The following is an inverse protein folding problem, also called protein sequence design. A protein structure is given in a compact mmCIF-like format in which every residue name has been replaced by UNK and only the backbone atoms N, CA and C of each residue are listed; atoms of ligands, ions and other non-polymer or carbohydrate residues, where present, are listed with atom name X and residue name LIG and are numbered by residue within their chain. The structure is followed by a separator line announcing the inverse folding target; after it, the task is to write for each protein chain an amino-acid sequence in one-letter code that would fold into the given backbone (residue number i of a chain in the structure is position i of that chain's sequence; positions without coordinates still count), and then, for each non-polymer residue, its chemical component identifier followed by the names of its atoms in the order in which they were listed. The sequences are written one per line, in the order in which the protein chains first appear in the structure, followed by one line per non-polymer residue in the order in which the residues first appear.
data_IF_828054518606
#
_entry.id   IF_828054518606
#
_cell.length_a   1.000
_cell.length_b   1.000
_cell.length_c   1.000
_cell.angle_alpha   90.00
_cell.angle_beta   90.00
_cell.angle_gamma   90.00
#
_symmetry.space_group_name_H-M   'P 1'
#
loop_
_entity.id
_entity.type
_entity.pdbx_description
1 polymer ?
#
# COMPACT_ATOMS: atom_id res chain seq x y z
N UNK A 1 34.01 -0.83 -13.60
CA UNK A 1 32.84 -1.87 -13.57
C UNK A 1 33.23 -2.80 -12.36
N UNK A 2 34.45 -3.50 -12.78
CA UNK A 2 35.18 -4.98 -11.63
C UNK A 2 35.27 -4.07 -10.12
N UNK A 3 36.07 -2.76 -9.87
CA UNK A 3 36.22 -2.41 -8.85
C UNK A 3 34.85 -1.88 -7.48
N UNK A 4 33.36 -1.49 -8.79
CA UNK A 4 32.27 -1.18 -7.89
C UNK A 4 31.65 -2.20 -7.75
N UNK A 5 31.38 -3.58 -8.62
CA UNK A 5 31.29 -4.90 -8.15
C UNK A 5 32.01 -5.69 -6.93
N UNK A 6 33.04 -5.35 -7.15
CA UNK A 6 33.79 -5.85 -5.70
C UNK A 6 33.58 -5.14 -4.76
N UNK A 7 33.38 -3.67 -4.58
CA UNK A 7 32.69 -3.25 -3.23
C UNK A 7 31.77 -3.53 -2.91
N UNK A 8 30.83 -3.39 -4.02
CA UNK A 8 29.41 -3.82 -3.64
C UNK A 8 28.99 -5.87 -2.96
N UNK A 9 30.22 -6.65 -3.29
CA UNK A 9 30.26 -7.95 -3.29
C UNK A 9 30.63 -7.56 -1.19
N UNK A 10 31.87 -6.86 -1.50
CA UNK A 10 32.15 -6.54 0.23
C UNK A 10 31.34 -5.72 1.68
N UNK A 11 30.41 -5.09 0.57
CA UNK A 11 29.40 -4.09 1.37
C UNK A 11 28.49 -5.44 1.78
N UNK A 12 27.95 -6.38 0.41
CA UNK A 12 26.67 -7.35 1.01
C UNK A 12 27.31 -8.27 2.15
N UNK A 13 28.74 -8.62 1.92
CA UNK A 13 28.90 -9.60 3.23
C UNK A 13 29.06 -8.74 4.43
N UNK A 14 29.79 -7.75 4.42
CA UNK A 14 29.87 -6.99 6.01
C UNK A 14 28.59 -6.84 6.01
N UNK A 15 26.91 -6.86 5.60
CA UNK A 15 26.10 -6.32 5.55
C UNK A 15 25.24 -7.62 6.00
N UNK A 16 25.93 -9.02 5.86
CA UNK A 16 24.98 -10.24 6.10
C UNK A 16 25.54 -10.33 7.63
N UNK A 17 26.89 -9.92 7.86
CA UNK A 17 27.06 -9.93 9.74
C UNK A 17 26.42 -9.04 10.39
N UNK A 18 26.84 -8.00 10.01
CA UNK A 18 25.74 -6.90 10.90
C UNK A 18 24.46 -7.73 10.97
N UNK A 19 23.36 -8.07 9.80
CA UNK A 19 22.16 -8.28 10.33
C UNK A 19 22.26 -9.90 10.86
N UNK A 20 22.97 -10.62 11.12
CA UNK A 20 23.30 -11.90 12.40
C UNK A 20 23.01 -11.31 13.30
N UNK A 21 24.11 -10.52 13.39
CA UNK A 21 23.64 -9.98 15.06
C UNK A 21 22.61 -8.95 15.71
N UNK A 22 21.78 -8.71 14.84
CA UNK A 22 20.57 -7.60 15.28
C UNK A 22 19.15 -7.84 15.58
N UNK A 23 19.26 -8.95 15.67
CA UNK A 23 18.01 -9.57 15.85
C UNK A 23 17.02 -9.81 14.83
N UNK A 24 15.90 -9.22 14.84
CA UNK A 24 14.50 -8.72 13.97
C UNK A 24 15.01 -7.79 12.86
N UNK A 25 16.22 -6.90 12.87
CA UNK A 25 16.48 -5.81 12.47
C UNK A 25 15.94 -6.20 10.86
N UNK A 26 16.78 -7.44 10.25
CA UNK A 26 16.68 -8.05 8.66
C UNK A 26 15.08 -8.13 8.34
N UNK A 27 13.98 -8.44 9.41
CA UNK A 27 12.65 -8.62 8.71
C UNK A 27 12.14 -7.38 8.56
N UNK A 28 12.71 -6.15 9.78
CA UNK A 28 12.02 -4.97 9.67
C UNK A 28 12.51 -4.20 8.04
N UNK A 29 13.69 -4.20 8.08
CA UNK A 29 14.18 -3.46 6.75
C UNK A 29 13.70 -3.92 5.19
N UNK A 30 13.20 -5.45 4.90
CA UNK A 30 12.76 -5.88 4.70
C UNK A 30 11.44 -5.63 4.16
N UNK A 31 10.51 -5.91 5.21
CA UNK A 31 9.39 -4.96 5.39
C UNK A 31 9.86 -3.19 4.80
N UNK A 32 10.40 -2.26 4.97
CA UNK A 32 10.58 -1.14 4.91
C UNK A 32 10.68 -1.21 3.13
N UNK A 33 11.68 -1.99 2.70
CA UNK A 33 11.89 -2.38 1.19
C UNK A 33 10.84 -2.43 0.15
N UNK A 34 10.58 -3.54 0.45
CA UNK A 34 8.91 -4.04 0.26
C UNK A 34 8.14 -2.65 -0.05
N UNK A 35 7.42 -2.22 0.86
CA UNK A 35 7.18 -1.16 1.67
C UNK A 35 7.41 -0.12 0.63
N UNK A 36 8.67 0.39 0.33
CA UNK A 36 9.32 1.23 -0.17
C UNK A 36 9.49 0.99 -1.67
N UNK A 37 9.62 0.08 -2.05
CA UNK A 37 9.53 -0.46 -3.68
C UNK A 37 8.51 0.06 -4.57
N UNK A 38 7.23 -0.73 -3.66
CA UNK A 38 5.84 -0.53 -4.66
C UNK A 38 5.32 0.84 -4.11
N UNK A 39 5.61 1.71 -3.32
CA UNK A 39 5.05 3.00 -3.14
C UNK A 39 5.99 4.04 -4.07
N UNK A 40 7.02 3.85 -4.25
CA UNK A 40 8.09 4.54 -5.47
C UNK A 40 7.21 4.28 -6.82
N UNK A 41 7.20 2.56 -7.09
CA UNK A 41 6.70 2.83 -8.43
C UNK A 41 5.37 3.05 -8.82
N UNK A 42 4.38 3.10 -7.15
CA UNK A 42 2.81 3.58 -7.78
C UNK A 42 3.12 5.08 -7.47
N UNK A 43 3.72 5.83 -6.85
CA UNK A 43 3.93 7.38 -6.79
C UNK A 43 5.00 7.62 -8.46
N UNK A 44 5.55 7.10 -9.01
CA UNK A 44 6.18 7.49 -9.81
C UNK A 44 5.40 7.17 -11.18
N UNK A 45 4.41 6.40 -11.32
CA UNK A 45 3.32 6.22 -12.47
C UNK A 45 2.22 7.16 -12.28
N UNK A 46 1.76 7.83 -11.41
CA UNK A 46 1.22 9.37 -11.11
C UNK A 46 1.55 10.41 -11.49
N UNK A 47 3.12 10.55 -10.90
CA UNK A 47 3.90 11.64 -11.52
C UNK A 47 4.07 11.54 -13.34
N UNK A 48 4.38 10.42 -13.57
CA UNK A 48 4.77 10.01 -14.90
C UNK A 48 3.40 11.10 -15.80
N UNK A 49 2.09 10.51 -15.64
CA UNK A 49 1.03 11.04 -15.86
C UNK A 49 0.53 12.26 -15.37
N UNK A 50 0.90 12.86 -14.45
CA UNK A 50 0.36 14.29 -13.60
C UNK A 50 1.34 15.16 -14.50
N UNK A 51 2.72 15.10 -14.41
CA UNK A 51 4.00 16.41 -14.78
C UNK A 51 4.96 15.86 -16.12
N UNK A 52 5.36 14.69 -16.49
CA UNK A 52 5.32 13.76 -17.33
C UNK A 52 5.28 14.16 -18.95
N UNK A 53 3.89 13.66 -19.05
CA UNK A 53 3.16 14.20 -20.09
C UNK A 53 2.53 12.74 -20.84
N UNK A 54 3.05 11.36 -19.87
CA UNK A 54 2.68 10.13 -20.22
C UNK A 54 0.61 10.18 -20.18
N UNK A 55 0.89 9.12 -21.28
CA UNK A 55 -1.15 9.23 -21.84
C UNK A 55 -1.39 8.04 -21.61
N UNK A 56 -1.91 7.77 -20.30
CA UNK A 56 -2.85 6.33 -20.12
C UNK A 56 -3.77 6.90 -18.88
N UNK A 57 -4.51 5.80 -18.83
CA UNK A 57 -5.98 6.25 -17.68
C UNK A 57 -6.04 5.29 -16.63
N UNK A 58 -6.98 5.16 -15.95
CA UNK A 58 -7.41 4.19 -14.64
C UNK A 58 -6.67 2.58 -14.80
N UNK A 59 -7.19 2.51 -15.78
CA UNK A 59 -6.85 0.68 -16.04
C UNK A 59 -5.15 0.53 -15.95
N UNK A 60 -4.54 1.39 -17.04
CA UNK A 60 -3.36 1.17 -16.74
C UNK A 60 -2.60 1.64 -15.14
N UNK A 61 -3.06 2.64 -14.58
CA UNK A 61 -2.59 3.40 -13.22
C UNK A 61 -3.08 2.04 -12.22
N UNK A 62 -3.77 0.94 -12.36
CA UNK A 62 -4.35 0.42 -11.73
C UNK A 62 -3.21 -1.03 -11.82
N UNK A 63 -3.13 -1.25 -13.27
CA UNK A 63 -2.33 -2.39 -13.33
C UNK A 63 -0.70 -2.40 -12.86
N UNK A 64 -0.52 -0.42 -12.90
CA UNK A 64 1.06 -0.23 -12.49
C UNK A 64 1.06 -0.48 -10.86
N UNK A 65 0.13 0.08 -10.18
CA UNK A 65 -0.11 -0.05 -8.51
C UNK A 65 -0.15 -1.87 -8.07
N UNK A 66 -1.18 -2.64 -9.05
CA UNK A 66 -1.05 -4.02 -8.78
C UNK A 66 0.38 -4.94 -8.87
N UNK A 67 1.06 -4.20 -10.29
CA UNK A 67 2.57 -4.93 -10.25
C UNK A 67 3.55 -4.40 -9.47
N UNK A 68 3.58 -2.79 -8.81
CA UNK A 68 3.96 -2.83 -8.10
C UNK A 68 3.75 -3.41 -6.53
N UNK A 69 2.41 -3.85 -6.04
CA UNK A 69 2.94 -4.49 -4.93
C UNK A 69 3.12 -5.99 -5.65
N UNK A 70 2.92 -6.37 -6.74
CA UNK A 70 3.59 -7.60 -6.81
C UNK A 70 4.83 -7.73 -6.44
N UNK A 71 5.57 -6.93 -7.00
CA UNK A 71 7.11 -6.49 -7.05
C UNK A 71 7.86 -6.45 -5.69
N UNK A 72 6.86 -6.04 -4.66
CA UNK A 72 7.22 -5.62 -3.60
C UNK A 72 6.72 -7.02 -2.50
N UNK A 73 5.70 -7.81 -3.18
CA UNK A 73 5.86 -9.01 -2.50
C UNK A 73 7.15 -10.16 -2.47
N UNK A 74 7.03 -10.07 -4.13
CA UNK A 74 8.64 -11.00 -4.25
C UNK A 74 9.84 -10.26 -3.90
N UNK A 75 10.16 -9.95 -3.54
CA UNK A 75 11.73 -9.14 -3.12
C UNK A 75 11.65 -9.12 -1.42
N UNK A 76 10.38 -9.17 -0.58
CA UNK A 76 10.67 -9.68 0.99
C UNK A 76 9.90 -10.33 1.13
N UNK A 77 8.97 -11.09 0.67
CA UNK A 77 8.09 -12.23 1.10
C UNK A 77 8.98 -12.71 1.48
N UNK A 78 9.76 -13.62 1.22
CA UNK A 78 10.50 -14.63 1.93
C UNK A 78 11.16 -14.45 3.44
N UNK A 79 11.40 -13.26 3.84
CA UNK A 79 12.18 -12.77 5.07
C UNK A 79 10.95 -12.01 6.04
N UNK A 80 10.32 -10.99 5.64
CA UNK A 80 8.94 -10.55 6.20
C UNK A 80 7.35 -11.30 6.04
N UNK A 81 7.22 -11.98 5.13
CA UNK A 81 6.09 -11.75 5.37
C UNK A 81 5.24 -11.28 4.40
N UNK A 82 5.98 -9.77 3.63
CA UNK A 82 5.42 -8.97 3.04
C UNK A 82 3.96 -8.51 3.19
N UNK A 83 3.71 -7.92 4.26
CA UNK A 83 2.78 -7.23 4.70
C UNK A 83 2.29 -5.99 4.42
N UNK A 84 3.11 -5.18 3.74
CA UNK A 84 3.36 -3.95 3.49
C UNK A 84 2.50 -2.76 3.59
N UNK A 85 1.19 -3.04 4.63
CA UNK A 85 0.14 -2.20 5.04
C UNK A 85 0.32 -2.60 6.58
N UNK A 86 -0.44 -1.43 7.46
CA UNK A 86 -0.70 -1.53 8.55
C UNK A 86 -2.27 -2.51 8.51
N UNK A 87 -3.14 -2.04 7.24
CA UNK A 87 -4.27 -3.16 7.78
C UNK A 87 -3.95 -4.53 7.48
N UNK A 88 -3.46 -4.91 6.39
CA UNK A 88 -2.78 -6.43 6.66
C UNK A 88 -1.87 -6.75 7.38
N UNK A 89 -0.97 -6.17 8.27
CA UNK A 89 -0.44 -6.48 9.51
C UNK A 89 -1.13 -6.72 10.90
N UNK A 90 -2.27 -6.03 11.23
CA UNK A 90 -3.01 -5.82 12.19
C UNK A 90 -3.99 -7.22 11.57
N UNK A 91 -4.95 -7.32 10.82
CA UNK A 91 -5.38 -8.92 10.24
C UNK A 91 -4.67 -10.29 10.60
N UNK A 92 -3.74 -10.10 10.15
CA UNK A 92 -2.58 -11.41 10.29
C UNK A 92 -2.59 -11.46 11.80
N UNK A 93 -2.32 -10.29 12.38
CA UNK A 93 -2.38 -10.55 13.69
C UNK A 93 -3.10 -10.68 14.71
N UNK A 94 -4.62 -10.68 14.12
CA UNK A 94 -6.26 -10.81 14.68
C UNK A 94 -6.33 -12.23 14.03
N UNK A 95 -6.42 -12.63 13.36
CA UNK A 95 -6.93 -13.68 12.47
C UNK A 95 -5.86 -14.55 12.36
N UNK A 96 -4.30 -14.28 12.00
CA UNK A 96 -3.10 -15.46 11.24
C UNK A 96 -2.58 -15.47 12.80
N UNK A 97 -1.16 -16.20 12.21
CA UNK A 97 -0.33 -16.73 13.33
C UNK A 97 0.80 -15.46 13.06
N UNK A 98 0.71 -14.30 13.03
CA UNK A 98 1.53 -13.36 13.17
C UNK A 98 1.56 -12.43 14.41
N UNK A 99 2.80 -12.45 15.21
CA UNK A 99 3.35 -12.20 16.22
C UNK A 99 3.04 -10.69 16.50
N UNK A 100 2.00 -10.85 17.63
CA UNK A 100 0.88 -9.34 18.14
C UNK A 100 2.26 -8.19 18.14
N UNK A 101 4.03 -8.85 19.27
CA UNK A 101 4.46 -7.45 19.60
C UNK A 101 5.34 -6.91 18.32
N UNK A 102 5.25 -7.66 17.15
CA UNK A 102 5.84 -7.20 15.92
C UNK A 102 5.07 -6.17 15.16
N UNK A 103 3.46 -5.65 15.49
CA UNK A 103 2.67 -5.21 14.43
C UNK A 103 3.30 -3.84 14.69
N UNK A 104 3.27 -3.19 16.01
CA UNK A 104 3.49 -1.58 15.65
C UNK A 104 4.56 -1.66 15.16
N UNK A 105 5.96 -1.98 15.23
CA UNK A 105 7.42 -1.77 14.47
C UNK A 105 7.47 -2.55 12.90
N UNK A 106 6.41 -3.41 12.61
CA UNK A 106 6.02 -3.30 11.01
C UNK A 106 4.84 -2.01 10.91
N UNK A 107 4.40 -1.39 11.41
CA UNK A 107 3.34 -0.09 11.10
C UNK A 107 3.92 1.06 11.10
N UNK A 108 5.38 1.57 11.72
CA UNK A 108 5.92 2.24 11.98
C UNK A 108 7.41 2.50 10.89
N UNK A 109 7.72 0.90 10.32
CA UNK A 109 8.69 1.05 9.40
C UNK A 109 7.71 1.50 7.67
N UNK A 110 6.42 0.78 7.91
CA UNK A 110 5.64 0.91 6.22
C UNK A 110 6.13 2.24 6.61
N UNK A 111 4.83 3.56 7.57
CA UNK A 111 4.63 4.64 7.46
C UNK A 111 6.24 5.23 6.64
N UNK A 112 7.31 4.95 7.76
CA UNK A 112 9.02 5.31 6.99
C UNK A 112 9.10 5.42 5.87
N UNK A 113 8.54 4.18 5.25
CA UNK A 113 9.15 3.73 3.63
C UNK A 113 8.02 4.59 3.03
N UNK A 114 6.83 5.10 3.51
CA UNK A 114 5.85 5.97 2.21
C UNK A 114 6.38 6.98 2.21
N UNK A 115 6.87 7.87 3.62
CA UNK A 115 7.25 9.05 3.33
C UNK A 115 8.21 8.97 2.97
N UNK A 116 9.69 8.20 2.68
CA UNK A 116 10.84 8.00 1.54
C UNK A 116 10.59 8.00 0.54
N UNK A 117 9.58 7.11 0.02
CA UNK A 117 9.33 6.95 -1.17
C UNK A 117 8.78 8.06 -2.09
N UNK A 118 7.89 8.75 -1.17
CA UNK A 118 7.31 10.11 -1.73
C UNK A 118 8.19 11.27 -1.89
N UNK A 119 9.59 11.11 -1.00
CA UNK A 119 10.40 11.92 -0.98
C UNK A 119 11.60 11.54 -2.19
N UNK A 120 11.70 10.17 -2.53
CA UNK A 120 12.76 10.14 -3.79
C UNK A 120 11.84 10.67 -5.02
N UNK A 121 10.30 10.01 -5.14
CA UNK A 121 10.04 10.76 -6.36
C UNK A 121 9.84 11.95 -6.23
N UNK A 122 9.00 13.05 -5.29
CA UNK A 122 9.29 14.23 -5.47
C UNK A 122 10.90 14.76 -6.29
N UNK A 123 12.04 13.59 -5.41
CA UNK A 123 13.14 14.29 -5.66
C UNK A 123 13.62 14.20 -7.47
N UNK A 124 13.24 12.67 -7.95
CA UNK A 124 13.21 12.22 -9.27
C UNK A 124 12.54 12.90 -10.16
N UNK A 125 11.50 13.83 -9.92
CA UNK A 125 10.66 14.45 -10.47
C UNK A 125 10.43 16.11 -10.53
N UNK A 126 11.71 16.66 -9.61
CA UNK A 126 11.75 17.82 -9.17
C UNK A 126 11.61 18.73 -10.00
N UNK A 127 11.64 19.05 -11.16
CA UNK A 127 12.14 20.56 -11.82
C UNK A 127 10.31 20.03 -12.37
N UNK A 128 9.90 19.28 -12.94
CA UNK A 128 8.49 19.06 -12.73
C UNK A 128 7.30 19.38 -11.97
N UNK A 129 7.78 19.18 -10.98
CA UNK A 129 7.12 19.62 -9.87
C UNK A 129 6.87 21.17 -9.64
N UNK A 130 8.10 21.25 -9.72
CA UNK A 130 8.74 23.17 -9.66
C UNK A 130 7.97 23.75 -10.68
N UNK A 131 7.61 23.43 -11.91
CA UNK A 131 6.92 23.92 -13.14
C UNK A 131 5.37 23.78 -12.73
N UNK A 132 4.61 22.77 -12.42
CA UNK A 132 3.51 22.56 -12.02
C UNK A 132 3.09 23.16 -10.49
N UNK A 133 3.35 23.61 -9.41
CA UNK A 133 3.84 24.22 -8.50
C UNK A 133 3.41 25.44 -8.95
N UNK A 134 4.30 26.37 -10.03
CA UNK A 134 4.11 27.62 -10.57
C UNK A 134 2.90 27.50 -11.10
N UNK A 135 2.65 26.87 -11.92
CA UNK A 135 1.32 26.91 -12.81
C UNK A 135 0.13 26.66 -12.00
N UNK A 136 0.27 26.53 -10.43
CA UNK A 136 -1.10 26.88 -9.59
C UNK A 136 -1.51 27.82 -9.47
N UNK A 137 -0.37 28.84 -9.77
CA UNK A 137 -0.69 30.45 -9.22
C UNK A 137 -0.66 30.63 -7.62
N UNK A 138 -1.08 29.66 -6.95
CA UNK A 138 -1.48 30.01 -5.42
C UNK A 138 -2.74 29.28 -5.35
N UNK A 139 -4.00 28.72 -6.23
CA UNK A 139 -4.70 28.25 -5.62
C UNK A 139 -4.59 27.00 -5.43
N UNK A 140 -5.44 27.27 -4.00
CA UNK A 140 -5.42 25.61 -2.89
C UNK A 140 -5.74 24.43 -3.58
N UNK A 141 -6.98 24.72 -4.48
CA UNK A 141 -7.17 23.71 -4.91
C UNK A 141 -6.45 22.83 -5.98
N UNK A 142 -5.81 23.92 -6.98
CA UNK A 142 -5.01 23.02 -7.46
C UNK A 142 -3.32 22.44 -7.02
N UNK A 143 -3.36 23.14 -5.73
CA UNK A 143 -2.26 22.75 -5.04
C UNK A 143 -2.32 21.22 -4.31
N UNK A 144 -3.40 21.21 -3.76
CA UNK A 144 -3.81 20.24 -3.10
C UNK A 144 -4.82 18.93 -4.08
N UNK A 145 -4.62 19.32 -5.17
CA UNK A 145 -4.93 18.23 -6.40
C UNK A 145 -3.58 17.83 -6.80
N UNK A 146 -2.26 18.54 -6.80
CA UNK A 146 -1.34 18.05 -7.45
C UNK A 146 -0.62 16.94 -5.79
N UNK A 147 -0.90 17.30 -4.86
CA UNK A 147 -0.80 16.16 -3.91
C UNK A 147 -1.31 14.92 -3.89
N UNK A 148 -2.01 14.94 -4.51
CA UNK A 148 -2.93 12.91 -5.24
C UNK A 148 -1.75 12.21 -6.36
N UNK A 149 -0.63 12.99 -6.56
CA UNK A 149 0.48 12.26 -6.92
C UNK A 149 1.25 11.21 -5.57
N UNK A 150 1.17 12.06 -4.40
CA UNK A 150 1.40 11.17 -3.60
C UNK A 150 0.19 10.47 -2.49
N UNK A 151 -0.43 10.62 -2.69
CA UNK A 151 -1.86 10.38 -1.76
C UNK A 151 -2.92 10.61 -2.01
N UNK A 152 -4.30 9.98 -1.72
CA UNK A 152 -5.23 9.67 -2.42
C UNK A 152 -6.32 11.24 -1.83
N UNK A 153 -6.93 11.39 -2.51
CA UNK A 153 -8.22 11.88 -2.28
C UNK A 153 -9.42 11.71 -3.23
N UNK A 154 -11.17 11.64 -1.94
CA UNK A 154 -12.37 11.38 -2.89
C UNK A 154 -12.54 12.14 -3.80
N UNK A 155 -13.32 11.49 -4.64
CA UNK A 155 -14.06 12.11 -6.20
C UNK A 155 -14.91 13.16 -5.19
N UNK A 156 -14.78 14.72 -6.06
CA UNK A 156 -16.17 15.78 -5.33
C UNK A 156 -17.09 15.54 -5.30
N UNK A 157 -17.88 14.63 -5.32
CA UNK A 157 -19.46 14.47 -5.18
C UNK A 157 -19.42 13.38 -4.18
N UNK A 158 -18.42 12.94 -3.50
CA UNK A 158 -18.30 11.87 -2.42
C UNK A 158 -18.30 12.67 -1.11
N UNK A 159 -19.17 11.88 0.07
CA UNK A 159 -19.26 12.37 1.01
C UNK A 159 -18.07 12.05 1.99
N UNK A 160 -17.94 12.26 3.00
CA UNK A 160 -16.71 11.44 3.89
C UNK A 160 -17.39 10.12 4.20
N UNK A 161 -18.44 10.21 4.57
CA UNK A 161 -18.74 8.54 4.90
C UNK A 161 -19.07 7.41 4.00
N UNK A 162 -19.20 8.03 3.05
CA UNK A 162 -19.33 7.43 1.54
C UNK A 162 -17.88 7.12 1.04
N UNK A 163 -17.64 8.08 1.19
CA UNK A 163 -16.14 7.48 1.34
C UNK A 163 -14.97 6.32 1.90
N UNK A 164 -15.52 6.26 3.11
CA UNK A 164 -15.19 5.61 4.44
C UNK A 164 -15.33 4.59 3.72
N UNK A 165 -17.01 3.59 3.72
CA UNK A 165 -17.49 3.06 3.20
C UNK A 165 -16.90 1.94 2.13
N UNK A 166 -16.64 3.04 1.52
CA UNK A 166 -15.71 2.77 0.24
C UNK A 166 -14.16 2.13 0.69
N UNK A 167 -13.44 2.94 1.02
CA UNK A 167 -12.10 1.97 1.96
C UNK A 167 -12.63 1.14 2.69
N UNK A 168 -13.67 0.86 3.36
CA UNK A 168 -13.45 -0.24 3.91
C UNK A 168 -13.98 -1.22 3.05
N UNK A 169 -14.80 -1.17 2.58
CA UNK A 169 -15.27 -2.52 1.60
C UNK A 169 -14.34 -2.79 0.93
N UNK A 170 -13.83 -2.34 -0.16
CA UNK A 170 -12.00 -2.62 -0.84
C UNK A 170 -11.54 -2.87 -0.05
N UNK A 171 -11.02 -2.95 0.98
CA UNK A 171 -9.84 -3.54 1.87
C UNK A 171 -11.04 -4.68 2.77
N UNK A 172 -11.79 -4.70 3.02
CA UNK A 172 -12.38 -5.71 3.50
C UNK A 172 -12.22 -7.59 2.31
N UNK A 173 -13.00 -6.90 0.93
CA UNK A 173 -12.49 -8.00 -0.07
C UNK A 173 -11.38 -8.21 -0.45
N UNK A 174 -10.22 -6.75 -0.44
CA UNK A 174 -8.56 -7.36 -0.53
C UNK A 174 -8.32 -8.01 0.58
N UNK A 175 -8.48 -7.72 1.87
CA UNK A 175 -8.38 -8.93 2.97
C UNK A 175 -8.50 -10.46 2.91
N UNK A 176 -10.08 -10.54 2.76
CA UNK A 176 -10.83 -11.88 2.41
C UNK A 176 -10.02 -12.47 1.10
N UNK A 177 -9.52 -11.64 0.12
CA UNK A 177 -8.67 -12.71 -1.12
C UNK A 177 -7.63 -12.99 -0.89
N UNK A 178 -6.63 -12.32 -0.26
CA UNK A 178 -5.37 -12.41 -0.11
C UNK A 178 -5.34 -13.61 1.18
N UNK A 179 -6.24 -13.94 1.92
CA UNK A 179 -6.26 -15.21 3.22
C UNK A 179 -6.75 -16.55 2.09
N UNK A 180 -7.35 -16.24 0.83
CA UNK A 180 -8.08 -17.37 -0.12
C UNK A 180 -6.87 -17.99 -1.12
N UNK A 181 -5.45 -16.60 -1.37
CA UNK A 181 -4.62 -16.45 -2.15
C UNK A 181 -3.53 -17.51 -1.39
N UNK A 182 -3.49 -16.93 -0.02
CA UNK A 182 -2.11 -17.89 0.61
C UNK A 182 -2.63 -19.29 1.52
N UNK A 183 -4.01 -19.45 1.48
CA UNK A 183 -4.25 -20.45 2.36
C UNK A 183 -4.06 -22.46 1.72
N UNK A 184 -3.10 -22.49 2.33
CA UNK A 184 -2.74 -24.12 0.94
C UNK A 184 -3.81 -25.06 1.36
N UNK A 185 -4.49 -24.75 2.04
CA UNK A 185 -6.00 -26.21 2.01
C UNK A 185 -6.78 -25.53 1.36
N UNK A 186 -6.87 -24.54 0.77
CA UNK A 186 -8.21 -23.82 -0.58
C UNK A 186 -7.07 -24.00 -1.53
N UNK A 187 -7.65 -23.72 -2.66
CA UNK A 187 -7.37 -23.50 -4.06
C UNK A 187 -6.18 -22.52 -3.70
N UNK A 188 -5.07 -22.22 -3.23
CA UNK A 188 -3.75 -21.68 -3.51
C UNK A 188 -3.12 -21.73 -4.69
N UNK A 189 -2.72 -20.53 -4.88
CA UNK A 189 -1.94 -21.17 -6.87
C UNK A 189 -0.46 -21.59 -6.27
N UNK A 190 0.12 -22.53 -7.43
CA UNK A 190 1.06 -23.17 -7.00
C UNK A 190 2.39 -22.17 -8.04
N UNK A 191 3.41 -22.68 -7.74
CA UNK A 191 4.76 -22.02 -8.81
C UNK A 191 5.10 -20.64 -8.69
N UNK A 192 4.59 -20.40 -7.06
CA UNK A 192 4.95 -18.96 -6.56
C UNK A 192 4.17 -17.45 -7.35
N UNK A 193 3.37 -18.22 -7.35
CA UNK A 193 2.21 -16.95 -8.19
C UNK A 193 1.27 -16.37 -7.51
N UNK A 194 1.68 -16.67 -6.04
CA UNK A 194 0.50 -15.56 -5.27
C UNK A 194 1.10 -14.40 -4.99
N UNK A 195 2.19 -14.02 -4.92
CA UNK A 195 2.32 -12.54 -5.06
C UNK A 195 2.27 -11.63 -6.30
N UNK A 196 1.79 -12.35 -7.33
CA UNK A 196 1.45 -11.71 -8.59
C UNK A 196 -0.03 -11.75 -8.84
N UNK A 197 -0.83 -12.80 -8.03
CA UNK A 197 -2.32 -12.92 -7.99
C UNK A 197 -2.70 -11.85 -7.11
N UNK A 198 -2.22 -11.27 -5.99
CA UNK A 198 -2.41 -10.63 -4.87
C UNK A 198 -2.35 -9.13 -5.64
N UNK A 199 -0.81 -8.68 -6.42
CA UNK A 199 -1.00 -7.54 -7.39
C UNK A 199 -1.96 -7.46 -8.27
N UNK A 200 -2.53 -8.45 -9.46
CA UNK A 200 -3.54 -8.35 -9.62
C UNK A 200 -4.87 -7.96 -9.16
N UNK A 201 -5.36 -8.70 -7.79
CA UNK A 201 -6.75 -8.29 -7.13
C UNK A 201 -6.02 -7.17 -6.80
N UNK A 202 -5.14 -6.08 -6.52
CA UNK A 202 -4.86 -4.91 -6.42
C UNK A 202 -5.64 -4.08 -7.60
N UNK A 203 -4.91 -4.40 -8.51
CA UNK A 203 -5.29 -3.75 -10.07
C UNK A 203 -6.35 -3.97 -10.31
N UNK A 204 -7.14 -5.49 -9.85
CA UNK A 204 -8.69 -5.30 -10.20
C UNK A 204 -9.48 -4.58 -8.91
N UNK A 205 -9.41 -4.06 -8.30
CA UNK A 205 -9.98 -3.20 -6.86
C UNK A 205 -9.94 -1.59 -7.43
N UNK A 206 -8.27 -1.24 -8.07
CA UNK A 206 -8.36 -0.04 -8.57
C UNK A 206 -9.02 -0.02 -9.60
N UNK A 207 -8.93 -0.61 -10.93
CA UNK A 207 -9.29 -0.78 -11.81
C UNK A 207 -11.32 -0.27 -12.03
N UNK A 208 -12.15 -0.70 -10.69
CA UNK A 208 -13.23 -1.02 -10.12
C UNK A 208 -13.96 0.22 -9.70
N UNK A 209 -13.09 0.74 -8.37
CA UNK A 209 -13.08 1.17 -7.45
C UNK A 209 -12.42 2.72 -7.55
N UNK A 210 -11.37 2.70 -7.42
CA UNK A 210 -10.50 3.47 -7.82
C UNK A 210 -10.86 5.09 -8.17
N UNK A 211 -11.46 5.43 -8.98
CA UNK A 211 -12.17 6.73 -9.37
C UNK A 211 -13.39 7.39 -7.92
N UNK A 212 -13.46 6.33 -7.42
CA UNK A 212 -14.26 6.94 -5.52
C UNK A 212 -13.63 7.04 -4.82
N UNK A 213 -11.97 6.77 -4.63
CA UNK A 213 -11.27 6.91 -3.30
C UNK A 213 -9.93 7.32 -3.66
N UNK A 214 -9.58 6.74 -4.80
CA UNK A 214 -8.02 6.57 -5.34
C UNK A 214 -7.51 4.98 -5.00
N UNK A 215 -8.70 3.97 -4.23
CA UNK A 215 -8.01 2.96 -3.72
C UNK A 215 -7.17 2.67 -2.58
N UNK A 216 -7.23 3.73 -1.92
CA UNK A 216 -5.67 3.85 -0.72
C UNK A 216 -5.26 2.07 -0.11
N UNK A 217 -6.89 1.17 0.26
CA UNK A 217 -6.32 0.38 1.18
C UNK A 217 -5.59 0.14 1.98
N UNK A 218 -4.40 0.94 2.09
CA UNK A 218 -3.84 1.36 3.23
C UNK A 218 -3.17 2.09 3.58
N UNK A 219 -3.02 2.38 5.05
CA UNK A 219 -2.75 3.30 5.71
C UNK A 219 -1.25 4.13 5.50
N UNK A 220 -0.58 2.92 5.40
CA UNK A 220 0.90 3.50 4.91
C UNK A 220 1.36 4.06 3.57
N UNK A 221 0.54 3.50 2.73
CA UNK A 221 0.63 3.88 1.20
C UNK A 221 -0.08 5.69 1.20
N UNK A 222 -0.70 5.63 2.08
CA UNK A 222 -1.39 6.58 2.10
C UNK A 222 -0.98 8.11 3.01
N UNK A 223 -0.97 7.35 4.13
CA UNK A 223 -0.59 8.51 5.33
C UNK A 223 1.53 8.83 5.43
N UNK A 224 2.00 8.04 5.02
CA UNK A 224 3.67 8.13 5.03
C UNK A 224 3.64 9.31 4.09
N UNK A 225 3.32 9.09 2.67
CA UNK A 225 3.14 10.25 1.58
C UNK A 225 2.61 11.51 1.61
N UNK A 226 1.12 11.51 2.49
CA UNK A 226 0.87 12.24 2.74
C UNK A 226 1.53 13.50 3.43
N UNK A 227 2.31 12.74 4.77
CA UNK A 227 3.02 13.73 5.51
C UNK A 227 4.31 14.56 4.94
N UNK A 228 4.88 13.73 3.96
CA UNK A 228 5.80 14.08 3.42
C UNK A 228 5.03 15.21 2.59
N UNK A 229 4.19 14.96 1.66
CA UNK A 229 3.74 16.46 1.12
C UNK A 229 3.28 17.63 1.93
N UNK A 230 2.40 17.30 2.83
CA UNK A 230 2.42 18.30 3.68
C UNK A 230 3.60 19.22 4.42
N UNK A 231 4.70 18.34 4.39
CA UNK A 231 6.03 19.12 5.00
C UNK A 231 6.63 19.49 3.78
N UNK A 232 6.88 19.29 2.81
CA UNK A 232 7.06 19.47 1.40
C UNK A 232 6.41 20.93 0.89
N UNK A 233 5.99 21.44 1.71
CA UNK A 233 5.19 22.58 0.89
C UNK A 233 3.65 23.00 0.64
N UNK A 234 2.89 21.24 0.64
CA UNK A 234 1.08 21.36 0.52
C UNK A 234 0.42 22.11 1.68
N UNK A 235 1.31 21.84 2.29
CA UNK A 235 0.53 22.44 4.11
C UNK A 235 -0.84 21.36 4.52
N UNK A 236 -1.78 22.24 5.49
CA UNK A 236 -2.47 21.38 5.88
C UNK A 236 -3.88 21.38 5.11
N UNK A 237 -3.51 21.52 4.25
CA UNK A 237 -5.35 21.32 2.90
C UNK A 237 -4.88 19.73 2.04
N UNK A 238 -3.61 19.17 2.38
CA UNK A 238 -3.37 17.80 2.02
C UNK A 238 -4.42 17.18 2.75
N UNK A 239 -3.82 17.09 4.40
CA UNK A 239 -4.65 16.74 5.20
C UNK A 239 -6.20 16.73 5.26
N UNK A 240 -6.65 17.58 5.20
CA UNK A 240 -8.14 18.07 5.31
C UNK A 240 -8.88 17.61 3.87
N UNK A 241 -8.34 17.81 2.71
CA UNK A 241 -8.93 17.57 1.42
C UNK A 241 -10.01 19.03 1.29
N UNK A 242 -10.36 19.55 1.96
CA UNK A 242 -11.38 20.38 2.04
C UNK A 242 -11.51 21.39 0.40
N UNK A 243 -9.91 21.63 0.15
CA UNK A 243 -9.68 22.45 -1.30
C UNK A 243 -10.82 21.57 -2.74
N UNK A 244 -10.66 20.39 -2.33
CA UNK A 244 -11.05 19.44 -3.46
C UNK A 244 -12.67 18.95 -3.61
N UNK A 245 -13.05 19.02 -2.21
CA UNK A 245 -14.26 18.31 -1.92
C UNK A 245 -14.48 18.78 -0.97
N UNK A 246 -15.94 19.90 -0.89
CA UNK A 246 -16.77 20.83 0.23
C UNK A 246 -17.85 19.74 0.68
N UNK A 247 -18.28 18.12 0.62
CA UNK A 247 -18.68 17.50 0.80
C UNK A 247 -18.12 16.43 2.01
N UNK A 248 -16.74 17.25 2.57
CA UNK A 248 -16.24 16.24 3.88
C UNK A 248 -16.32 16.87 4.96
N UNK A 249 -17.38 16.26 5.86
CA UNK A 249 -17.60 16.53 7.71
C UNK A 249 -16.34 16.50 8.19
N UNK A 250 -15.21 15.67 7.82
CA UNK A 250 -14.35 15.31 8.75
C UNK A 250 -13.08 15.36 7.77
N UNK A 251 -11.68 15.67 8.35
CA UNK A 251 -10.33 15.76 7.82
C UNK A 251 -10.36 14.14 6.67
N UNK A 252 -10.30 14.10 5.97
CA UNK A 252 -9.96 12.82 4.59
C UNK A 252 -8.83 12.00 5.08
N UNK A 253 -7.70 12.45 5.60
CA UNK A 253 -6.50 11.44 6.19
C UNK A 253 -7.13 10.83 7.30
N UNK A 254 -8.14 10.78 7.36
CA UNK A 254 -9.14 10.05 8.74
C UNK A 254 -9.46 8.54 8.17
N UNK A 255 -9.97 8.95 7.00
CA UNK A 255 -10.42 7.82 6.48
C UNK A 255 -9.14 7.04 5.62
N UNK A 256 -8.32 6.85 4.92
CA UNK A 256 -7.50 5.95 4.34
C UNK A 256 -6.16 5.04 5.39
N UNK A 257 -6.88 6.12 6.94
CA UNK A 257 -6.04 5.70 7.65
C UNK A 257 -6.65 4.69 8.85
N UNK A 258 -8.04 4.64 8.97
CA UNK A 258 -8.82 3.76 9.89
C UNK A 258 -9.86 2.97 8.94
N UNK A 259 -10.57 3.28 7.99
CA UNK A 259 -11.44 2.55 7.12
C UNK A 259 -10.66 1.19 6.59
N UNK A 260 -9.46 1.28 6.14
CA UNK A 260 -8.66 0.58 5.63
C UNK A 260 -8.09 -0.97 6.68
N UNK A 261 -7.99 -0.82 8.30
CA UNK A 261 -7.81 -1.44 8.99
C UNK A 261 -9.06 -2.05 9.71
N UNK A 262 -10.33 -1.21 9.53
CA UNK A 262 -11.45 -1.87 9.72
C UNK A 262 -11.66 -3.36 8.94
N UNK A 263 -11.72 -2.48 7.50
CA UNK A 263 -12.06 -3.28 5.83
C UNK A 263 -11.41 -5.17 6.33
N UNK A 264 -10.04 -4.72 6.91
CA UNK A 264 -8.92 -5.67 6.55
C UNK A 264 -9.19 -6.78 7.91
N UNK A 265 -9.89 -6.47 9.04
CA UNK A 265 -10.42 -7.05 9.78
C UNK A 265 -11.63 -7.98 9.39
N UNK A 266 -12.31 -7.08 9.32
CA UNK A 266 -14.09 -7.94 8.68
C UNK A 266 -13.54 -8.64 7.32
N UNK A 267 -12.84 -8.50 6.45
CA UNK A 267 -12.02 -9.35 5.47
C UNK A 267 -11.23 -10.49 5.87
N UNK A 268 -11.01 -10.34 6.79
CA UNK A 268 -10.52 -11.85 7.91
C UNK A 268 -11.45 -12.49 8.75
N UNK A 269 -11.91 -11.97 9.08
CA UNK A 269 -13.28 -12.25 9.83
C UNK A 269 -13.77 -13.20 9.18
N UNK A 270 -14.65 -12.54 7.80
CA UNK A 270 -15.17 -13.18 6.49
C UNK A 270 -14.45 -14.42 6.36
N UNK A 271 -13.12 -14.32 5.90
CA UNK A 271 -12.32 -15.76 5.39
C UNK A 271 -12.38 -17.02 6.74
N UNK A 272 -12.21 -16.18 7.34
CA UNK A 272 -12.27 -17.36 8.72
C UNK A 272 -13.33 -18.01 9.25
N UNK A 273 -14.42 -17.44 9.49
CA UNK A 273 -15.86 -17.77 9.78
C UNK A 273 -16.50 -18.66 8.70
N UNK A 274 -16.00 -18.18 7.32
CA UNK A 274 -17.05 -19.05 6.34
C UNK A 274 -15.70 -20.29 5.57
N UNK A 275 -14.59 -19.71 4.84
CA UNK A 275 -14.35 -20.60 4.40
C UNK A 275 -13.59 -21.29 5.19
N UNK A 276 -12.53 -21.16 6.04
CA UNK A 276 -12.21 -21.75 7.09
C UNK A 276 -12.75 -23.16 7.44
N UNK A 277 -13.83 -22.72 8.38
CA UNK A 277 -15.16 -23.60 8.44
C UNK A 277 -15.38 -24.55 7.76
N UNK A 278 -15.73 -24.32 6.67
CA UNK A 278 -16.48 -24.62 5.14
C UNK A 278 -15.28 -26.40 5.20
N UNK A 279 -13.93 -25.23 4.73
CA UNK A 279 -12.63 -26.43 4.11
C UNK A 279 -12.10 -27.68 5.96
N UNK A 280 -12.37 -27.16 7.50
CA UNK A 280 -12.43 -27.69 8.07
C UNK A 280 -13.40 -29.10 7.98
N UNK A 281 -14.70 -28.56 8.05
CA UNK A 281 -15.49 -29.11 7.66
C UNK A 281 -16.01 -30.81 6.68
N UNK A 282 -14.69 -30.37 5.65
CA UNK A 282 -15.51 -31.04 4.00
C UNK A 282 -13.93 -32.22 5.08
N UNK A 283 -12.88 -31.53 5.45
CA UNK A 283 -11.19 -32.54 6.06
C UNK A 283 -12.12 -33.85 6.51
N UNK A 284 -12.85 -33.34 7.63
CA UNK A 284 -13.40 -34.49 8.53
C UNK A 284 -14.45 -34.87 7.92
N UNK A 285 -15.21 -34.95 7.19
CA UNK A 285 -15.87 -35.67 6.21
C UNK A 285 -15.09 -37.05 5.39
N UNK A 286 -13.99 -36.33 5.09
CA UNK A 286 -13.53 -37.04 3.93
C UNK A 286 -12.51 -38.20 5.34
N UNK A 287 -12.01 -37.56 6.25
CA UNK A 287 -11.60 -38.71 7.45
C UNK A 287 -12.46 -39.76 7.65
N UNK A 288 -13.44 -39.92 7.59
CA UNK A 288 -14.61 -40.43 7.54
C UNK A 288 -15.53 -41.62 6.78
N UNK A 289 -14.84 -41.32 5.47
CA UNK A 289 -15.25 -42.05 4.36
C UNK A 289 -14.53 -43.21 4.03
#
# INVERSE_FOLDING_TARGET
MEKAFALLQELGNNGGEFMKKTGNTHIYLSEFLGTFIFLLCGIGCVGALKLAGASFGQWEISIVWGLAVAMGVYVCGGVCGAHLSPSVTIALALFGDFDKRKVVPYILVQMVAGFCAAALAYAMYYNLFADAVAATAGDPAKMTALAGIFCTFPHPKITFFQAFFVELVITAVLMCLIYALVDGRNTAPKGNLGGLLIGLLVALIGASFGPLTGFAMNAARDFGPRLFAALAGWGTDVMTGYPLNDNLSLPYFLVPLIAPIIGACIGGWIYKRIIVVALDRNAAAEDKA
#
